data_IF_748189410032
#
_entry.id   IF_748189410032
#
_cell.length_a   1.000
_cell.length_b   1.000
_cell.length_c   1.000
_cell.angle_alpha   90.00
_cell.angle_beta   90.00
_cell.angle_gamma   90.00
#
_symmetry.space_group_name_H-M   'P 1'
#
loop_
_entity.id
_entity.type
_entity.pdbx_description
1 polymer ?
#
# COMPACT_ATOMS: atom_id res chain seq x y z
N UNK A 1 -6.78 28.41 24.58
CA UNK A 1 -5.93 28.16 23.62
C UNK A 1 -5.44 28.97 22.82
N UNK A 2 -4.18 29.72 22.39
CA UNK A 2 -3.94 31.21 22.05
C UNK A 2 -3.03 30.84 20.81
N UNK A 3 -3.71 31.44 20.31
CA UNK A 3 -2.35 30.98 18.49
C UNK A 3 -1.10 31.87 18.36
N UNK A 4 -0.06 30.91 18.17
CA UNK A 4 1.09 31.90 18.04
C UNK A 4 1.12 32.20 16.77
N UNK A 5 1.36 33.63 15.65
CA UNK A 5 1.62 33.90 14.71
C UNK A 5 2.95 34.06 14.41
N UNK A 6 3.63 32.84 14.14
CA UNK A 6 4.71 32.59 13.70
C UNK A 6 4.55 32.20 11.98
N UNK A 7 5.48 32.85 11.00
CA UNK A 7 5.23 33.08 10.01
C UNK A 7 6.19 31.89 8.81
N UNK A 8 6.05 30.70 9.75
CA UNK A 8 6.84 29.20 9.51
C UNK A 8 5.38 28.50 9.24
N UNK A 9 5.02 27.67 8.61
CA UNK A 9 3.95 27.04 8.94
C UNK A 9 5.02 25.76 8.21
N UNK A 10 5.31 24.73 9.40
CA UNK A 10 5.93 23.62 8.67
C UNK A 10 5.09 22.29 8.56
N UNK A 11 4.82 22.16 7.30
CA UNK A 11 4.39 20.96 7.02
C UNK A 11 5.11 19.91 6.74
N UNK A 12 5.21 19.27 7.99
CA UNK A 12 5.43 17.76 8.27
C UNK A 12 7.13 17.51 8.53
N UNK A 13 8.08 18.33 7.57
CA UNK A 13 9.26 18.33 8.54
C UNK A 13 10.12 19.92 7.88
N UNK A 14 10.79 20.68 8.60
CA UNK A 14 11.34 21.64 8.86
C UNK A 14 12.48 21.83 7.63
N UNK A 15 12.70 20.47 6.78
CA UNK A 15 13.33 20.43 5.64
C UNK A 15 12.27 21.16 4.58
N UNK A 16 11.09 21.41 4.28
CA UNK A 16 10.30 21.61 3.32
C UNK A 16 10.07 22.55 3.04
N UNK A 17 11.10 23.83 3.75
CA UNK A 17 10.50 25.49 3.80
C UNK A 17 10.93 25.72 2.03
N UNK A 18 9.67 26.13 1.23
CA UNK A 18 9.69 26.49 0.21
C UNK A 18 9.19 27.82 -0.21
N UNK A 19 9.74 28.61 0.11
CA UNK A 19 9.45 30.60 -0.12
C UNK A 19 9.38 30.69 -1.69
N UNK A 20 9.13 29.63 -2.55
CA UNK A 20 8.71 30.17 -4.11
C UNK A 20 7.67 29.28 -4.53
N UNK A 21 6.92 29.91 -5.37
CA UNK A 21 5.91 29.22 -6.27
C UNK A 21 6.36 27.83 -6.64
N UNK A 22 7.34 27.08 -7.12
CA UNK A 22 8.09 26.10 -7.21
C UNK A 22 8.14 24.55 -6.40
N UNK A 23 8.02 25.44 -5.05
CA UNK A 23 8.23 24.23 -4.28
C UNK A 23 6.26 23.89 -3.78
N UNK A 24 5.79 24.91 -3.80
CA UNK A 24 4.27 24.57 -3.83
C UNK A 24 3.95 23.54 -4.71
N UNK A 25 4.26 24.06 -6.11
CA UNK A 25 4.24 23.05 -7.10
C UNK A 25 4.62 21.56 -6.83
N UNK A 26 6.08 21.51 -6.17
CA UNK A 26 6.71 20.25 -5.84
C UNK A 26 5.85 19.26 -4.56
N UNK A 27 5.42 20.31 -3.89
CA UNK A 27 4.34 19.82 -2.29
C UNK A 27 3.19 19.22 -3.02
N UNK A 28 2.41 20.05 -3.94
CA UNK A 28 1.34 19.49 -4.70
C UNK A 28 1.40 17.85 -5.39
N UNK A 29 2.38 18.07 -6.18
CA UNK A 29 3.14 16.47 -6.92
C UNK A 29 3.74 15.72 -6.18
N UNK A 30 4.02 16.20 -5.08
CA UNK A 30 4.49 15.10 -4.01
C UNK A 30 2.85 14.32 -3.85
N UNK A 31 2.11 15.40 -2.74
CA UNK A 31 0.78 14.75 -1.90
C UNK A 31 0.70 14.09 -3.16
N UNK A 32 -0.47 14.06 -4.63
CA UNK A 32 -0.68 13.92 -5.58
C UNK A 32 -0.18 12.35 -5.15
N UNK A 33 1.09 12.58 -5.63
CA UNK A 33 1.96 10.52 -5.67
C UNK A 33 1.35 10.08 -4.82
N UNK A 34 1.55 10.30 -3.82
CA UNK A 34 1.37 9.71 -1.97
C UNK A 34 -0.01 9.60 -2.69
N UNK A 35 -1.30 10.11 -2.75
CA UNK A 35 -2.78 9.86 -3.08
C UNK A 35 -3.15 9.05 -3.84
N UNK A 36 -2.02 8.47 -5.18
CA UNK A 36 -2.00 7.80 -5.93
C UNK A 36 -1.55 6.74 -5.54
N UNK A 37 -0.49 6.96 -5.06
CA UNK A 37 0.01 5.50 -3.81
C UNK A 37 -1.02 4.66 -2.97
N UNK A 38 -1.31 5.25 -2.55
CA UNK A 38 -2.33 5.47 -1.25
C UNK A 38 -3.73 4.66 -1.88
N UNK A 39 -4.33 5.08 -3.04
CA UNK A 39 -5.71 4.17 -3.47
C UNK A 39 -4.97 3.21 -4.52
N UNK A 40 -3.78 2.51 -5.19
CA UNK A 40 -3.10 1.60 -5.58
C UNK A 40 -3.01 0.53 -4.59
N UNK A 41 -2.53 1.28 -3.81
CA UNK A 41 -2.28 -0.10 -2.47
C UNK A 41 -3.11 -0.46 -1.52
N UNK A 42 -3.90 0.21 -1.58
CA UNK A 42 -5.64 -0.15 -1.17
C UNK A 42 -6.13 -1.16 -1.87
N UNK A 43 -6.00 -0.83 -3.24
CA UNK A 43 -6.52 -1.98 -4.14
C UNK A 43 -5.38 -3.24 -4.46
N UNK A 44 -4.56 -3.09 -4.17
CA UNK A 44 -3.40 -3.85 -4.16
C UNK A 44 -3.86 -4.75 -2.97
N UNK A 45 -3.95 -4.67 -1.92
CA UNK A 45 -4.42 -5.66 -0.49
C UNK A 45 -5.63 -6.11 -0.94
N UNK A 46 -6.80 -5.26 -1.16
CA UNK A 46 -7.97 -5.93 -1.53
C UNK A 46 -7.38 -7.59 -2.44
N UNK A 47 -6.56 -7.24 -3.84
CA UNK A 47 -6.52 -8.26 -4.67
C UNK A 47 -4.98 -9.44 -3.36
N UNK A 48 -4.52 -8.90 -3.26
CA UNK A 48 -3.93 -10.43 -2.29
C UNK A 48 -4.60 -10.85 -1.18
N UNK A 49 -5.29 -10.54 -1.03
CA UNK A 49 -6.70 -11.07 -0.01
C UNK A 49 -7.11 -12.27 -0.29
N UNK A 50 -8.08 -11.95 -1.77
CA UNK A 50 -8.62 -12.30 -3.10
C UNK A 50 -8.13 -13.82 -2.99
N UNK A 51 -6.45 -13.81 -3.56
CA UNK A 51 -5.46 -14.59 -4.26
C UNK A 51 -5.47 -15.50 -2.67
N UNK A 52 -4.83 -14.99 -1.72
CA UNK A 52 -4.75 -15.52 -0.11
C UNK A 52 -6.20 -16.48 -0.26
N UNK A 53 -6.88 -15.87 -0.11
CA UNK A 53 -8.57 -16.82 0.21
C UNK A 53 -8.43 -17.99 -0.53
N UNK A 54 -8.47 -17.70 -2.46
CA UNK A 54 -8.79 -18.49 -3.16
C UNK A 54 -7.40 -19.48 -3.17
N UNK A 55 -6.25 -19.24 -2.39
CA UNK A 55 -4.91 -20.32 -2.39
C UNK A 55 -5.28 -20.94 -1.49
N UNK A 56 -5.59 -20.52 -0.49
CA UNK A 56 -6.19 -21.44 0.52
C UNK A 56 -7.55 -22.57 0.49
N UNK A 57 -8.34 -22.50 -0.29
CA UNK A 57 -9.22 -22.95 -1.03
C UNK A 57 -8.73 -23.82 -1.98
N UNK A 58 -7.73 -24.28 -2.34
CA UNK A 58 -7.22 -24.70 -3.39
C UNK A 58 -6.14 -25.69 -2.69
N UNK A 59 -5.63 -25.29 -1.97
CA UNK A 59 -4.68 -26.28 -0.82
C UNK A 59 -5.59 -27.57 0.02
N UNK A 60 -6.82 -26.12 0.92
CA UNK A 60 -7.38 -27.15 1.29
C UNK A 60 -8.28 -28.42 0.28
N UNK A 61 -8.49 -28.52 -0.84
CA UNK A 61 -8.81 -29.29 -1.75
C UNK A 61 -7.93 -30.16 -2.57
N UNK A 62 -6.69 -30.18 -2.90
CA UNK A 62 -5.41 -31.16 -2.43
C UNK A 62 -4.77 -32.11 -1.30
N UNK A 63 -5.07 -32.04 -0.10
CA UNK A 63 -5.08 -32.62 0.96
C UNK A 63 -5.92 -33.56 1.10
N UNK A 64 -7.21 -33.39 0.33
CA UNK A 64 -7.89 -34.62 0.85
C UNK A 64 -7.94 -35.39 -0.17
N UNK A 65 -7.18 -35.29 -1.42
CA UNK A 65 -7.27 -36.19 -2.65
C UNK A 65 -5.52 -37.01 -2.23
N UNK A 66 -4.71 -36.38 -1.21
CA UNK A 66 -3.07 -37.18 -1.14
C UNK A 66 -3.22 -38.34 -0.16
N UNK A 67 -4.39 -38.44 0.48
CA UNK A 67 -4.52 -39.64 1.36
C UNK A 67 -4.93 -40.93 0.72
N UNK A 68 -4.94 -40.95 -0.23
CA UNK A 68 -5.37 -42.22 -0.98
C UNK A 68 -4.45 -43.11 -1.49
N UNK A 69 -2.98 -42.23 -2.26
CA UNK A 69 -2.04 -43.10 -2.66
C UNK A 69 -0.59 -43.24 -2.14
N UNK A 70 -0.34 -44.08 -1.18
CA UNK A 70 0.89 -44.71 -1.29
C UNK A 70 2.56 -44.21 -1.01
N UNK A 71 3.45 -44.87 -0.56
CA UNK A 71 4.45 -45.02 -0.36
C UNK A 71 5.40 -45.43 -1.61
N UNK A 72 6.98 -44.35 -1.12
CA UNK A 72 7.93 -45.15 -1.51
C UNK A 72 8.81 -43.39 -1.49
N UNK A 73 10.02 -44.26 -0.76
CA UNK A 73 11.34 -43.17 -1.15
C UNK A 73 11.54 -41.85 -1.27
N UNK A 74 12.30 -41.96 -0.18
CA UNK A 74 14.02 -40.83 -0.13
C UNK A 74 14.06 -39.95 -1.69
N UNK A 75 14.07 -38.77 -1.43
CA UNK A 75 15.10 -37.47 -2.12
C UNK A 75 14.48 -36.17 -1.91
N UNK A 76 15.36 -35.44 -1.57
CA UNK A 76 15.49 -33.99 -1.05
C UNK A 76 14.61 -33.47 -0.40
N UNK A 77 15.09 -33.37 0.94
CA UNK A 77 14.22 -32.29 1.84
C UNK A 77 14.43 -30.73 1.21
N UNK A 78 14.15 -30.35 1.01
CA UNK A 78 14.08 -29.08 -0.34
C UNK A 78 13.09 -27.98 -0.41
N UNK A 79 11.99 -28.83 -1.12
CA UNK A 79 10.80 -28.51 -1.21
C UNK A 79 9.95 -27.66 0.12
N UNK A 80 9.94 -28.40 1.22
CA UNK A 80 9.42 -27.72 2.44
C UNK A 80 10.00 -26.17 3.06
N UNK A 81 11.14 -25.97 3.27
CA UNK A 81 11.84 -24.66 3.67
C UNK A 81 11.49 -23.60 2.24
N UNK A 82 11.76 -23.96 1.03
CA UNK A 82 11.28 -22.62 0.20
C UNK A 82 9.40 -22.55 0.32
N UNK A 83 9.51 -23.60 0.62
CA UNK A 83 7.49 -23.27 0.97
C UNK A 83 6.97 -22.56 1.70
N UNK A 84 7.97 -22.37 3.19
CA UNK A 84 7.93 -21.95 4.40
C UNK A 84 8.16 -20.57 4.34
N UNK A 85 9.29 -20.49 3.37
CA UNK A 85 9.93 -18.89 3.33
C UNK A 85 9.23 -18.28 2.96
N UNK A 86 8.60 -18.78 1.62
CA UNK A 86 7.51 -17.95 0.78
C UNK A 86 6.55 -17.61 1.62
N UNK A 87 5.69 -18.32 2.32
CA UNK A 87 4.82 -17.80 2.93
C UNK A 87 5.17 -17.01 3.94
N UNK A 88 6.30 -16.85 4.43
CA UNK A 88 6.19 -15.98 5.61
C UNK A 88 7.45 -14.71 5.46
N UNK A 89 7.43 -14.62 3.42
CA UNK A 89 7.86 -13.66 2.97
C UNK A 89 6.20 -12.85 2.72
N UNK A 90 5.60 -13.68 2.14
CA UNK A 90 4.07 -13.33 2.08
C UNK A 90 3.48 -12.51 2.93
N UNK A 91 3.46 -13.47 4.31
CA UNK A 91 2.91 -12.56 6.02
C UNK A 91 3.77 -11.32 6.21
N UNK A 92 4.92 -11.40 6.12
CA UNK A 92 5.57 -10.56 5.78
C UNK A 92 5.31 -9.10 4.98
N UNK A 93 5.15 -9.66 3.88
CA UNK A 93 4.93 -8.37 2.71
C UNK A 93 3.44 -7.79 3.10
N UNK A 94 2.78 -8.86 3.43
CA UNK A 94 0.95 -8.19 3.25
C UNK A 94 1.24 -7.41 4.78
N UNK A 95 2.15 -7.62 6.19
CA UNK A 95 2.30 -6.49 7.31
C UNK A 95 3.04 -5.36 6.88
N UNK A 96 3.89 -5.43 6.11
CA UNK A 96 4.25 -4.59 5.48
C UNK A 96 3.55 -3.37 4.88
N UNK A 97 2.76 -3.61 3.28
CA UNK A 97 2.27 -3.33 2.93
C UNK A 97 1.17 -2.69 3.52
N UNK A 98 0.63 -3.09 4.71
CA UNK A 98 -0.66 -2.39 5.83
C UNK A 98 0.20 -1.32 6.66
N UNK A 99 1.57 -1.46 7.05
CA UNK A 99 1.79 -0.69 7.88
C UNK A 99 2.05 0.83 6.87
N UNK A 100 2.71 0.71 6.14
CA UNK A 100 3.49 1.92 4.55
C UNK A 100 1.66 2.17 4.21
N UNK A 101 0.59 1.40 3.91
CA UNK A 101 -0.42 2.48 3.83
C UNK A 101 -1.54 3.02 4.76
N UNK A 102 -1.41 2.71 6.37
CA UNK A 102 -1.48 3.31 7.85
C UNK A 102 -0.75 4.40 7.29
N UNK A 103 0.79 4.88 7.11
CA UNK A 103 1.62 5.83 7.07
C UNK A 103 1.57 6.48 6.38
N UNK A 104 1.21 6.31 5.10
CA UNK A 104 0.67 7.15 3.87
C UNK A 104 -0.97 7.75 4.64
N UNK A 105 -2.45 7.13 4.90
CA UNK A 105 -3.22 7.70 5.05
C UNK A 105 -3.37 8.70 6.42
N UNK A 106 -2.02 8.38 6.87
CA UNK A 106 -1.97 9.75 7.80
C UNK A 106 -0.87 10.98 7.17
N UNK A 107 -0.12 10.90 6.10
CA UNK A 107 0.62 11.78 5.67
C UNK A 107 -0.77 12.94 5.08
N UNK A 108 -1.44 11.97 4.12
CA UNK A 108 -2.53 12.44 4.00
C UNK A 108 -3.73 13.18 4.86
N UNK A 109 -4.06 12.63 5.32
CA UNK A 109 -4.80 13.12 6.46
C UNK A 109 -4.00 14.26 7.15
N UNK A 110 -2.64 14.08 7.48
CA UNK A 110 -2.12 15.64 7.60
C UNK A 110 -1.82 16.47 6.93
N UNK A 111 -1.97 15.99 5.56
CA UNK A 111 -1.74 17.13 4.51
C UNK A 111 -3.76 17.91 3.95
N UNK A 112 -4.33 16.90 4.48
CA UNK A 112 -5.60 17.97 4.28
C UNK A 112 -6.18 18.51 5.23
N UNK A 113 -5.74 18.61 6.61
CA UNK A 113 -5.65 19.56 7.37
C UNK A 113 -4.53 20.90 8.00
N UNK A 114 -3.97 20.67 6.51
CA UNK A 114 -3.43 21.73 5.98
C UNK A 114 -4.07 23.30 5.66
N UNK A 115 -5.23 23.09 5.38
CA UNK A 115 -6.28 23.74 4.82
C UNK A 115 -5.82 24.52 3.64
N UNK A 116 -5.14 23.96 3.08
CA UNK A 116 -4.17 24.48 1.73
C UNK A 116 -5.09 24.29 0.27
N UNK A 117 -5.63 24.92 -0.50
CA UNK A 117 -6.62 24.99 -1.74
C UNK A 117 -5.82 23.95 -2.66
N UNK A 118 -4.48 24.71 -2.55
CA UNK A 118 -3.49 23.70 -3.68
C UNK A 118 -3.74 22.33 -3.49
N UNK A 119 -3.04 21.82 -2.31
CA UNK A 119 -2.70 20.51 -1.24
C UNK A 119 -3.88 19.87 -1.56
N UNK A 120 -5.18 20.43 -1.24
CA UNK A 120 -6.28 19.58 -0.97
C UNK A 120 -6.72 19.27 -3.08
N UNK A 121 -6.77 20.15 -3.67
CA UNK A 121 -7.16 19.59 -4.95
C UNK A 121 -6.20 18.49 -5.21
N UNK A 122 -4.69 18.49 -5.30
CA UNK A 122 -4.18 17.95 -5.53
C UNK A 122 -4.08 16.22 -5.14
N UNK A 123 -4.84 16.22 -3.98
CA UNK A 123 -5.03 14.98 -3.01
C UNK A 123 -6.62 14.43 -3.76
N UNK A 124 -7.49 15.13 -3.97
CA UNK A 124 -8.48 15.21 -4.84
C UNK A 124 -8.26 14.51 -6.18
N UNK A 125 -7.27 14.88 -7.11
CA UNK A 125 -7.03 14.87 -8.51
C UNK A 125 -6.58 13.53 -7.96
N UNK A 126 -5.41 13.27 -7.64
CA UNK A 126 -4.22 12.17 -7.15
C UNK A 126 -5.42 11.12 -6.95
N UNK A 127 -6.40 11.11 -6.11
CA UNK A 127 -7.35 9.82 -5.53
C UNK A 127 -8.12 9.78 -6.89
N UNK A 128 -8.45 10.30 -7.73
CA UNK A 128 -9.15 9.94 -8.84
C UNK A 128 -8.65 9.52 -9.61
N UNK A 129 -7.12 9.59 -9.95
CA UNK A 129 -5.90 9.08 -10.62
C UNK A 129 -5.74 8.07 -10.23
N UNK A 130 -5.09 7.66 -8.94
CA UNK A 130 -4.79 6.60 -8.21
C UNK A 130 -6.40 5.50 -8.69
N UNK A 131 -7.48 5.75 -8.34
CA UNK A 131 -8.68 4.72 -8.34
C UNK A 131 -8.37 4.82 -9.81
N UNK A 132 -8.45 5.51 -10.93
CA UNK A 132 -8.45 5.16 -12.09
C UNK A 132 -7.36 4.03 -12.66
N UNK A 133 -6.39 4.68 -12.24
CA UNK A 133 -4.80 3.35 -12.33
C UNK A 133 -4.86 2.11 -11.61
N UNK A 134 -5.75 1.99 -10.80
CA UNK A 134 -6.09 0.93 -10.03
C UNK A 134 -6.91 0.38 -10.85
N UNK A 135 -7.74 0.65 -11.28
CA UNK A 135 -8.94 -0.21 -11.73
C UNK A 135 -8.73 -1.13 -12.93
N UNK A 136 -7.44 -0.68 -13.79
CA UNK A 136 -7.43 -1.87 -15.03
C UNK A 136 -6.36 -2.59 -14.29
N UNK A 137 -5.57 -2.52 -13.01
CA UNK A 137 -4.87 -3.34 -12.49
C UNK A 137 -5.70 -4.34 -11.80
N UNK A 138 -6.93 -4.12 -11.51
CA UNK A 138 -7.83 -5.26 -11.13
C UNK A 138 -8.76 -5.81 -12.71
N UNK A 139 -8.80 -5.55 -13.63
CA UNK A 139 -8.90 -6.48 -14.53
C UNK A 139 -8.04 -7.27 -15.11
N UNK A 140 -6.55 -7.18 -15.30
CA UNK A 140 -5.54 -7.37 -15.55
C UNK A 140 -5.39 -9.40 -15.33
N UNK A 141 -5.92 -9.40 -14.25
CA UNK A 141 -6.09 -11.12 -13.51
C UNK A 141 -7.19 -11.47 -13.38
#
# INVERSE_FOLDING_TARGET
>A
MHFIFSNEVVLLFDFWNVHSPAGMALSVLVVLFLAVLYESIKVGKAKLLHQAVVSVSILSSQQLTEETDQDSSASDSAPVSRARLRWFLCHFGQSLIHVVQVVIGYFMMLAVMSYNTWIFFGVILGSAVGYYLAYPLLSMV
#
